data_IF_596308147523
#
_entry.id   IF_596308147523
#
_cell.length_a   1.000
_cell.length_b   1.000
_cell.length_c   1.000
_cell.angle_alpha   90.00
_cell.angle_beta   90.00
_cell.angle_gamma   90.00
#
_symmetry.space_group_name_H-M   'P 1'
#
loop_
_entity.id
_entity.type
_entity.pdbx_description
1 polymer ?
#
# COMPACT_ATOMS: atom_id res chain seq x y z
N UNK A 1 12.62 -18.74 48.06
CA UNK A 1 12.96 -17.70 47.18
C UNK A 1 13.25 -18.68 45.77
N UNK A 2 12.58 -18.33 45.27
CA UNK A 2 13.11 -19.02 43.63
C UNK A 2 12.69 -17.28 42.57
N UNK A 3 14.24 -16.56 42.53
CA UNK A 3 14.47 -15.97 41.51
C UNK A 3 14.53 -16.63 39.95
N UNK A 4 13.30 -16.20 39.10
CA UNK A 4 13.06 -16.45 37.92
C UNK A 4 13.34 -15.62 37.62
N UNK A 5 15.05 -15.36 37.15
CA UNK A 5 15.26 -14.37 35.88
C UNK A 5 14.89 -14.93 34.49
N UNK A 6 14.01 -14.07 34.32
CA UNK A 6 13.07 -13.38 33.19
C UNK A 6 14.37 -12.73 32.60
N UNK A 7 15.16 -13.42 31.33
CA UNK A 7 15.56 -12.47 30.56
C UNK A 7 14.52 -11.80 29.60
N UNK A 8 13.84 -10.88 29.95
CA UNK A 8 13.12 -9.97 29.00
C UNK A 8 13.96 -9.42 28.31
N UNK A 9 13.96 -9.99 27.14
CA UNK A 9 14.64 -8.95 25.94
C UNK A 9 13.91 -7.77 26.22
N UNK A 10 14.76 -6.35 26.29
CA UNK A 10 14.62 -4.96 25.80
C UNK A 10 14.14 -5.03 24.57
N UNK A 11 12.87 -5.20 24.67
CA UNK A 11 11.72 -4.68 23.11
C UNK A 11 11.13 -3.56 23.26
N UNK A 12 11.64 -2.52 22.89
CA UNK A 12 11.13 -1.00 23.06
C UNK A 12 9.88 -1.18 22.95
N UNK A 13 9.09 -0.18 24.00
CA UNK A 13 7.78 -0.26 24.23
C UNK A 13 7.04 0.11 22.69
N UNK A 14 7.69 1.00 21.88
CA UNK A 14 7.59 1.22 21.01
C UNK A 14 7.16 0.09 19.58
N UNK A 15 8.19 -0.62 19.74
CA UNK A 15 8.18 -2.01 18.53
C UNK A 15 7.03 -3.18 19.40
N UNK A 16 6.90 -3.22 20.94
CA UNK A 16 5.85 -3.74 21.23
C UNK A 16 4.11 -3.37 21.19
N UNK A 17 4.22 -2.30 20.61
CA UNK A 17 3.17 -1.32 20.37
C UNK A 17 2.68 -1.92 18.78
N UNK A 18 3.60 -1.60 17.39
CA UNK A 18 3.61 -1.68 16.29
C UNK A 18 3.32 -3.50 16.48
N UNK A 19 3.93 -4.15 16.75
CA UNK A 19 3.67 -5.91 16.72
C UNK A 19 2.34 -6.33 17.17
N UNK A 20 1.62 -5.78 18.73
CA UNK A 20 1.03 -6.17 18.85
C UNK A 20 -0.45 -5.43 18.10
N UNK A 21 -0.33 -4.00 17.23
CA UNK A 21 -1.25 -3.65 16.28
C UNK A 21 -1.23 -4.90 15.13
N UNK A 22 0.04 -5.28 14.76
CA UNK A 22 -0.18 -6.37 13.66
C UNK A 22 -0.45 -7.51 13.89
N UNK A 23 0.00 -8.03 14.62
CA UNK A 23 -0.75 -9.39 15.40
C UNK A 23 -2.11 -9.19 15.67
N UNK A 24 -3.04 -8.04 15.71
CA UNK A 24 -4.49 -7.83 15.60
C UNK A 24 -5.22 -8.38 14.06
N UNK A 25 -3.97 -7.86 13.40
CA UNK A 25 -4.55 -8.76 11.97
C UNK A 25 -3.71 -9.69 11.55
N UNK A 26 -3.76 -11.04 12.34
CA UNK A 26 -3.03 -12.08 12.07
C UNK A 26 -2.29 -12.03 11.12
N UNK A 27 -1.60 -10.99 10.63
CA UNK A 27 -0.24 -10.87 9.89
C UNK A 27 1.47 -10.75 10.14
N UNK A 28 1.51 -10.99 11.44
CA UNK A 28 2.66 -10.29 11.61
C UNK A 28 3.60 -11.53 11.48
N UNK A 29 3.14 -13.21 11.88
CA UNK A 29 4.01 -14.08 11.14
C UNK A 29 4.63 -14.01 9.94
N UNK A 30 3.71 -13.23 9.12
CA UNK A 30 3.98 -13.62 7.51
C UNK A 30 4.96 -12.14 7.66
N UNK A 31 4.75 -10.82 8.30
CA UNK A 31 5.69 -9.84 8.12
C UNK A 31 6.86 -10.22 8.58
N UNK A 32 6.95 -10.97 9.58
CA UNK A 32 8.37 -11.53 10.12
C UNK A 32 8.73 -12.11 9.27
N UNK A 33 8.73 -13.39 7.96
CA UNK A 33 9.02 -14.14 6.87
C UNK A 33 9.49 -13.38 5.56
N UNK A 34 8.55 -12.20 5.65
CA UNK A 34 8.71 -11.30 4.59
C UNK A 34 10.11 -10.55 5.15
N UNK A 35 10.04 -10.10 6.19
CA UNK A 35 11.04 -8.86 6.68
C UNK A 35 12.58 -9.41 6.63
N UNK A 36 12.60 -11.15 7.05
CA UNK A 36 13.58 -11.73 6.95
C UNK A 36 14.75 -12.47 5.54
N UNK A 37 13.31 -12.50 4.77
CA UNK A 37 13.95 -12.62 3.31
C UNK A 37 14.50 -11.23 2.73
N UNK A 38 13.88 -10.01 3.07
CA UNK A 38 14.29 -8.71 2.34
C UNK A 38 14.90 -7.95 2.93
N UNK A 39 15.88 -8.22 4.44
CA UNK A 39 16.24 -7.21 5.19
C UNK A 39 17.72 -8.01 5.09
N UNK A 40 18.80 -6.77 4.66
CA UNK A 40 20.09 -7.34 4.36
C UNK A 40 21.07 -7.81 5.96
N UNK A 41 21.54 -8.69 6.22
CA UNK A 41 21.84 -9.84 6.80
C UNK A 41 22.77 -8.83 8.17
N UNK A 42 23.58 -7.77 7.06
CA UNK A 42 24.28 -6.97 7.87
C UNK A 42 23.69 -5.66 8.63
N UNK A 43 22.82 -5.49 7.89
CA UNK A 43 22.44 -4.04 8.35
C UNK A 43 21.19 -4.30 9.29
N UNK A 44 20.42 -5.26 9.06
CA UNK A 44 19.46 -5.90 9.89
C UNK A 44 18.04 -4.91 9.11
N UNK A 45 18.19 -4.28 8.05
CA UNK A 45 17.26 -3.25 7.36
C UNK A 45 16.96 -3.46 5.87
N UNK A 46 16.02 -3.27 5.29
CA UNK A 46 15.36 -3.57 4.45
C UNK A 46 15.95 -2.59 3.44
N UNK A 47 16.84 -2.80 2.47
CA UNK A 47 17.33 -1.76 1.44
C UNK A 47 15.97 -1.52 0.27
N UNK A 48 16.35 0.42 0.61
CA UNK A 48 15.42 0.87 -0.19
C UNK A 48 15.08 0.68 -1.33
N UNK A 49 15.51 0.51 -2.51
CA UNK A 49 16.23 0.41 -3.87
C UNK A 49 15.14 -1.32 -4.00
N UNK A 50 15.48 -2.60 -3.34
CA UNK A 50 14.79 -3.64 -2.89
C UNK A 50 13.17 -3.63 -2.12
N UNK A 51 12.85 -2.27 -1.38
CA UNK A 51 11.85 -2.52 -1.11
C UNK A 51 10.39 -2.08 -2.00
N UNK A 52 11.40 -0.79 -3.00
CA UNK A 52 11.06 -0.41 -4.42
C UNK A 52 10.19 -1.63 -4.73
N UNK A 53 11.36 -2.10 -5.50
CA UNK A 53 11.21 -3.13 -6.75
C UNK A 53 10.06 -4.35 -6.00
N UNK A 54 10.07 -4.72 -4.62
CA UNK A 54 8.81 -5.20 -4.43
C UNK A 54 7.65 -4.69 -4.52
N UNK A 55 7.42 -3.50 -4.80
CA UNK A 55 6.43 -2.91 -5.04
C UNK A 55 6.10 -2.50 -7.01
N UNK A 56 7.22 -2.70 -7.59
CA UNK A 56 7.41 -2.36 -8.86
C UNK A 56 6.30 -3.04 -9.98
N UNK A 57 5.61 -2.62 -10.55
CA UNK A 57 4.91 -3.06 -11.28
C UNK A 57 5.03 -2.99 -12.77
N UNK A 58 6.10 -3.74 -13.23
CA UNK A 58 7.10 -3.79 -14.44
C UNK A 58 6.53 -4.72 -15.51
N UNK A 59 5.06 -3.81 -16.02
CA UNK A 59 4.54 -4.98 -17.39
C UNK A 59 5.14 -4.64 -18.85
N UNK A 60 6.39 -5.71 -19.05
CA UNK A 60 6.96 -5.69 -20.15
C UNK A 60 6.42 -6.24 -21.49
N UNK A 61 5.19 -6.82 -21.21
CA UNK A 61 4.52 -7.51 -22.33
C UNK A 61 2.75 -6.97 -21.67
N UNK A 62 1.90 -6.34 -21.92
CA UNK A 62 0.41 -6.55 -21.82
C UNK A 62 -0.29 -6.97 -23.01
N UNK A 63 0.21 -8.29 -23.41
CA UNK A 63 -0.81 -9.00 -23.99
C UNK A 63 -2.35 -8.68 -23.43
N UNK A 64 -2.59 -7.44 -23.20
CA UNK A 64 -4.60 -7.78 -22.76
C UNK A 64 -5.35 -7.94 -23.75
N UNK A 65 -6.36 -8.12 -24.23
CA UNK A 65 -7.26 -8.16 -24.81
C UNK A 65 -8.31 -6.86 -24.50
N UNK A 66 -7.88 -6.15 -23.69
CA UNK A 66 -8.87 -4.99 -23.49
C UNK A 66 -8.64 -4.03 -24.14
N UNK A 67 -9.47 -3.20 -24.58
CA UNK A 67 -9.61 -1.88 -24.82
C UNK A 67 -8.44 -0.75 -24.49
N UNK A 68 -7.69 -0.49 -25.81
CA UNK A 68 -6.46 0.76 -26.11
C UNK A 68 -6.05 1.23 -24.35
N UNK A 69 -5.61 0.41 -23.64
CA UNK A 69 -4.47 1.32 -22.12
C UNK A 69 -3.88 2.49 -22.77
N UNK A 70 -4.89 3.63 -21.60
CA UNK A 70 -4.11 4.91 -21.51
C UNK A 70 -2.35 4.79 -21.43
N UNK A 71 -1.88 5.37 -22.55
CA UNK A 71 -0.57 5.69 -22.81
C UNK A 71 0.19 5.97 -21.00
N UNK A 72 -0.51 7.30 -20.48
CA UNK A 72 -0.08 7.60 -19.32
C UNK A 72 -0.12 6.41 -18.13
N UNK A 73 -1.20 5.50 -18.46
CA UNK A 73 -1.11 4.54 -17.39
C UNK A 73 0.14 3.64 -16.86
N UNK A 74 1.09 3.04 -17.58
CA UNK A 74 2.23 2.51 -17.87
C UNK A 74 3.32 3.67 -17.35
N UNK A 75 3.27 4.91 -17.51
CA UNK A 75 4.04 5.81 -16.84
C UNK A 75 4.09 5.71 -15.00
N UNK A 76 2.41 5.59 -15.07
CA UNK A 76 1.61 5.89 -13.64
C UNK A 76 2.35 4.49 -13.05
N UNK A 77 1.84 3.47 -13.15
CA UNK A 77 2.50 2.08 -12.86
C UNK A 77 4.12 2.08 -12.50
N UNK A 78 4.59 2.81 -13.26
CA UNK A 78 6.47 2.66 -13.32
C UNK A 78 7.16 3.45 -12.18
N UNK A 79 5.72 4.68 -11.66
CA UNK A 79 6.15 5.08 -10.28
C UNK A 79 5.91 4.58 -9.08
N UNK A 80 4.61 3.91 -9.40
CA UNK A 80 3.82 3.07 -7.96
C UNK A 80 4.83 2.81 -7.08
N UNK A 81 5.81 2.00 -7.31
CA UNK A 81 7.00 1.13 -6.06
C UNK A 81 7.38 2.17 -5.31
N UNK A 82 8.03 3.40 -6.18
CA UNK A 82 8.44 4.44 -5.93
C UNK A 82 7.64 4.86 -4.41
N UNK A 83 6.25 5.07 -5.17
CA UNK A 83 5.41 6.28 -4.57
C UNK A 83 4.84 5.59 -2.59
N UNK A 84 4.51 4.03 -3.26
CA UNK A 84 4.15 3.18 -2.22
C UNK A 84 5.29 3.70 -1.25
N UNK A 85 6.77 3.24 -1.10
CA UNK A 85 7.56 3.49 -0.57
C UNK A 85 7.53 4.87 0.29
N UNK A 86 7.56 5.98 -0.55
CA UNK A 86 7.79 6.92 0.37
C UNK A 86 6.28 7.82 1.08
N UNK A 87 5.28 7.03 0.62
CA UNK A 87 3.90 7.58 1.33
C UNK A 87 4.02 6.52 2.83
N UNK A 88 4.49 5.27 2.76
CA UNK A 88 3.93 4.33 3.88
C UNK A 88 5.34 4.23 4.86
N UNK A 89 6.19 4.03 3.74
CA UNK A 89 8.19 3.81 4.90
C UNK A 89 8.61 4.82 5.17
N UNK A 90 9.18 5.07 6.34
CA UNK A 90 10.08 6.58 6.59
C UNK A 90 11.53 5.58 6.50
N UNK A 91 12.08 6.33 5.92
CA UNK A 91 13.45 5.64 5.63
C UNK A 91 14.39 6.56 6.82
N UNK A 92 15.20 5.74 7.01
CA UNK A 92 16.66 6.25 7.99
C UNK A 92 17.76 5.85 6.85
N UNK A 93 19.02 6.36 7.68
CA UNK A 93 20.10 6.50 6.22
C UNK A 93 20.25 5.21 5.89
N UNK A 94 20.05 3.81 6.79
CA UNK A 94 20.24 2.39 6.47
C UNK A 94 18.97 1.93 5.63
N UNK A 95 17.97 2.00 5.41
CA UNK A 95 17.29 1.78 4.99
C UNK A 95 15.76 1.34 6.17
N UNK A 96 14.96 0.63 5.39
CA UNK A 96 13.78 0.42 6.71
C UNK A 96 13.81 -0.94 7.73
N UNK A 97 13.80 -0.51 9.07
CA UNK A 97 13.81 -1.19 9.93
C UNK A 97 12.72 -2.10 10.23
N UNK A 98 12.65 -3.10 11.07
CA UNK A 98 11.69 -3.88 11.60
C UNK A 98 10.40 -2.76 11.75
N UNK A 99 10.62 -1.97 12.97
CA UNK A 99 9.59 -1.49 13.52
C UNK A 99 9.29 -0.41 12.70
N UNK A 100 9.53 0.14 11.75
CA UNK A 100 9.68 1.01 10.31
C UNK A 100 8.70 0.44 9.52
N UNK A 101 9.18 -1.01 8.81
CA UNK A 101 8.79 -1.49 8.19
C UNK A 101 6.96 -1.93 8.71
N UNK A 102 6.72 -2.37 10.10
CA UNK A 102 5.27 -3.26 10.68
C UNK A 102 4.56 -1.83 10.78
N UNK A 103 5.33 -0.48 10.99
CA UNK A 103 4.38 0.61 11.09
C UNK A 103 4.31 1.08 9.80
N UNK A 104 4.91 1.01 8.64
CA UNK A 104 4.15 1.12 6.85
C UNK A 104 3.48 0.20 6.32
N UNK A 105 3.45 -1.22 7.10
CA UNK A 105 1.81 -2.23 6.54
C UNK A 105 1.02 -1.65 7.13
N UNK A 106 0.93 -1.27 8.95
CA UNK A 106 -0.11 -0.46 9.30
C UNK A 106 -0.92 0.41 8.89
N UNK A 107 -0.27 1.70 8.27
CA UNK A 107 -0.47 2.55 7.55
C UNK A 107 -1.27 2.09 6.50
N UNK A 108 -1.12 1.61 5.64
CA UNK A 108 -1.57 0.42 4.52
C UNK A 108 -2.66 -0.83 4.72
N UNK A 109 -2.54 -1.32 5.55
CA UNK A 109 -3.06 -2.52 5.66
C UNK A 109 -3.99 -2.86 7.35
N UNK A 110 -3.18 -1.68 8.26
CA UNK A 110 -3.93 -1.71 9.36
C UNK A 110 -5.39 -1.69 9.72
N UNK A 111 -6.42 -2.21 10.76
CA UNK A 111 -7.78 -2.18 10.76
C UNK A 111 -8.36 -1.12 10.43
N UNK A 112 -8.13 -0.53 9.45
CA UNK A 112 -9.38 0.97 8.94
C UNK A 112 -10.36 0.79 8.41
N UNK A 113 -11.23 2.09 8.77
CA UNK A 113 -12.76 2.05 7.75
C UNK A 113 -12.31 2.23 6.55
N UNK A 114 -13.49 1.65 5.83
CA UNK A 114 -13.27 1.49 4.29
C UNK A 114 -12.94 3.13 4.00
N UNK A 115 -13.71 4.27 4.14
CA UNK A 115 -12.92 5.55 3.75
C UNK A 115 -12.25 6.06 4.06
N UNK A 116 -11.03 5.41 4.90
CA UNK A 116 -9.38 5.57 5.20
C UNK A 116 -9.04 5.01 4.21
N UNK A 117 -9.27 3.89 3.73
CA UNK A 117 -8.17 3.21 3.11
C UNK A 117 -8.41 3.54 1.49
N UNK A 118 -9.57 3.98 1.17
CA UNK A 118 -10.41 5.22 0.06
C UNK A 118 -8.87 6.44 0.04
N UNK A 119 -9.25 6.95 0.90
CA UNK A 119 -8.25 8.26 1.64
C UNK A 119 -6.47 7.83 0.82
N UNK A 120 -6.72 7.03 1.03
CA UNK A 120 -4.87 6.14 1.46
C UNK A 120 -5.27 5.42 0.00
N UNK A 121 -5.62 5.32 -0.83
CA UNK A 121 -5.30 4.94 -2.25
C UNK A 121 -5.38 6.14 -2.99
N UNK A 122 -6.64 7.07 -3.28
CA UNK A 122 -6.72 8.45 -3.39
C UNK A 122 -4.81 8.79 -3.22
N UNK A 123 -4.25 8.89 -2.48
CA UNK A 123 -3.11 9.63 -1.65
C UNK A 123 -2.38 9.14 -2.27
N UNK A 124 -1.57 7.62 -2.36
CA UNK A 124 -1.39 6.57 -3.56
C UNK A 124 -1.20 7.53 -4.86
N UNK A 125 -2.32 6.71 -5.10
CA UNK A 125 -2.77 7.79 -6.71
C UNK A 125 -2.06 8.83 -7.25
N UNK A 126 -2.34 10.01 -6.30
CA UNK A 126 -1.97 11.32 -6.22
C UNK A 126 -0.56 11.38 -6.56
N UNK A 127 0.23 10.71 -5.56
CA UNK A 127 1.56 10.70 -5.66
C UNK A 127 2.14 10.11 -6.81
N UNK A 128 1.54 9.08 -7.09
CA UNK A 128 2.06 8.08 -7.96
C UNK A 128 1.95 9.33 -9.29
N UNK A 129 0.97 10.13 -9.82
CA UNK A 129 0.64 11.00 -10.32
C UNK A 129 1.42 11.99 -10.58
N UNK A 130 1.72 12.58 -9.66
CA UNK A 130 2.70 13.82 -9.35
C UNK A 130 4.17 13.28 -9.94
N UNK A 131 4.96 12.01 -9.39
CA UNK A 131 5.65 11.76 -9.98
C UNK A 131 5.80 11.11 -11.68
N UNK A 132 4.69 10.92 -12.11
CA UNK A 132 4.28 10.83 -13.71
C UNK A 132 4.37 11.64 -14.61
N UNK A 133 3.93 13.23 -13.42
CA UNK A 133 3.97 14.00 -14.13
C UNK A 133 2.47 14.73 -15.05
N UNK A 134 1.46 13.58 -14.05
CA UNK A 134 0.12 13.83 -14.60
C UNK A 134 -0.41 14.70 -13.42
N UNK A 135 -1.37 15.80 -14.47
CA UNK A 135 -1.50 17.16 -13.27
C UNK A 135 -3.23 16.61 -12.27
N UNK A 136 -2.93 15.71 -11.49
CA UNK A 136 -4.13 15.43 -10.22
C UNK A 136 -4.79 16.63 -9.65
N UNK A 137 -5.87 16.96 -9.79
CA UNK A 137 -6.49 17.89 -9.23
C UNK A 137 -7.31 17.70 -7.81
N UNK A 138 -6.30 16.90 -7.29
CA UNK A 138 -6.36 16.35 -5.60
C UNK A 138 -5.71 16.93 -4.44
N UNK A 139 -6.06 17.47 -3.50
CA UNK A 139 -5.52 17.89 -2.33
C UNK A 139 -6.02 17.13 -0.83
N UNK A 140 -4.82 16.92 -0.21
CA UNK A 140 -4.87 16.36 1.42
C UNK A 140 -4.61 16.76 2.32
N UNK A 141 -5.57 17.21 3.10
CA UNK A 141 -5.02 18.34 4.46
C UNK A 141 -5.14 17.29 5.72
N UNK A 142 -4.00 16.90 6.53
CA UNK A 142 -4.01 16.13 7.66
C UNK A 142 -4.84 16.77 8.65
N UNK A 143 -5.82 15.89 8.94
CA UNK A 143 -6.95 16.08 9.93
C UNK A 143 -6.60 16.03 11.35
N UNK A 144 -6.08 14.90 12.11
CA UNK A 144 -5.61 14.13 12.95
C UNK A 144 -4.70 13.17 12.89
N UNK A 145 -4.13 12.51 13.84
CA UNK A 145 -3.13 11.49 13.83
C UNK A 145 -3.67 10.23 12.99
N UNK A 146 -3.51 10.02 11.78
CA UNK A 146 -3.89 9.34 10.36
C UNK A 146 -4.91 9.91 9.67
N UNK A 147 -5.70 10.43 9.74
CA UNK A 147 -6.72 10.74 8.57
C UNK A 147 -6.55 12.10 8.33
N UNK A 148 -6.75 11.82 7.01
CA UNK A 148 -6.95 13.01 6.11
C UNK A 148 -8.10 13.56 5.03
N UNK A 149 -8.60 14.50 5.26
CA UNK A 149 -9.54 15.55 4.26
C UNK A 149 -8.81 15.49 2.92
N UNK A 150 -9.63 14.52 1.84
CA UNK A 150 -9.61 14.44 0.43
C UNK A 150 -10.74 15.84 -0.06
N UNK A 151 -9.60 16.77 -0.95
CA UNK A 151 -10.81 18.07 -1.66
C UNK A 151 -10.33 17.61 -3.33
N UNK A 152 -11.30 18.76 -3.88
CA UNK A 152 -10.88 18.71 -5.57
C UNK A 152 -11.81 17.88 -6.16
N UNK A 153 -11.20 17.47 -7.33
CA UNK A 153 -12.09 16.50 -8.47
C UNK A 153 -11.03 15.56 -9.24
N UNK A 154 -11.40 14.65 -9.55
CA UNK A 154 -11.34 13.85 -10.47
C UNK A 154 -12.16 13.66 -11.73
N UNK A 155 -11.60 13.43 -13.07
CA UNK A 155 -12.11 13.85 -14.32
C UNK A 155 -12.60 12.34 -14.49
N UNK A 156 -13.29 12.01 -15.93
CA UNK A 156 -13.53 10.33 -16.03
C UNK A 156 -12.23 9.50 -16.12
N UNK A 157 -11.61 10.00 -17.09
CA UNK A 157 -10.14 9.62 -17.37
C UNK A 157 -9.29 9.17 -16.21
N UNK A 158 -9.51 10.19 -14.82
CA UNK A 158 -8.30 9.70 -13.88
C UNK A 158 -8.91 8.75 -13.05
N UNK A 159 -10.31 8.45 -13.17
CA UNK A 159 -11.18 7.84 -12.33
C UNK A 159 -10.90 6.39 -13.16
N UNK A 160 -11.40 6.44 -14.47
CA UNK A 160 -10.41 5.09 -15.15
C UNK A 160 -8.87 4.93 -14.82
N UNK A 161 -8.13 5.57 -14.62
CA UNK A 161 -6.64 5.31 -14.50
C UNK A 161 -6.86 4.95 -13.25
N UNK A 162 -7.22 5.27 -11.88
CA UNK A 162 -7.42 5.16 -10.72
C UNK A 162 -7.94 3.30 -10.66
N UNK A 163 -8.79 3.13 -11.24
CA UNK A 163 -9.24 1.79 -11.39
C UNK A 163 -8.63 1.05 -11.83
N UNK A 164 -8.11 1.17 -12.33
CA UNK A 164 -6.77 0.52 -13.58
C UNK A 164 -5.74 -0.51 -12.68
N UNK A 165 -4.99 1.24 -12.20
CA UNK A 165 -4.27 1.09 -11.23
C UNK A 165 -4.66 -0.22 -10.04
N UNK A 166 -6.01 0.15 -9.33
CA UNK A 166 -6.03 -0.74 -8.05
C UNK A 166 -6.40 -2.31 -8.96
N UNK A 167 -7.06 -2.29 -9.85
CA UNK A 167 -6.91 -3.50 -10.71
C UNK A 167 -6.11 -4.16 -10.89
N UNK A 168 -4.70 -3.45 -11.77
CA UNK A 168 -3.47 -4.00 -11.66
C UNK A 168 -2.60 -4.79 -10.53
N UNK A 169 -2.93 -3.75 -9.14
CA UNK A 169 -2.11 -3.89 -8.27
C UNK A 169 -3.24 -5.61 -7.76
N UNK A 170 -4.28 -5.77 -8.13
CA UNK A 170 -5.04 -6.96 -7.73
C UNK A 170 -4.49 -8.28 -8.44
N UNK A 171 -4.58 -8.10 -10.41
CA UNK A 171 -3.90 -9.02 -11.05
C UNK A 171 -2.58 -9.29 -10.45
N UNK A 172 -1.90 -8.41 -10.48
CA UNK A 172 -0.22 -8.96 -10.09
C UNK A 172 -0.51 -9.81 -8.32
N UNK A 173 -1.43 -9.54 -7.60
CA UNK A 173 -1.10 -10.56 -6.50
C UNK A 173 -1.50 -11.48 -6.58
N UNK A 174 -2.96 -11.78 -7.74
CA UNK A 174 -3.27 -13.14 -8.14
C UNK A 174 -2.72 -13.99 -8.81
N UNK A 175 -1.94 -13.96 -9.63
CA UNK A 175 -0.50 -13.79 -10.97
C UNK A 175 0.73 -14.19 -10.21
N UNK A 176 0.89 -13.99 -9.33
CA UNK A 176 2.32 -14.32 -8.63
C UNK A 176 2.46 -14.86 -7.43
N UNK A 177 0.98 -15.84 -7.12
CA UNK A 177 0.97 -17.11 -6.80
C UNK A 177 1.58 -18.47 -7.35
N UNK A 178 1.94 -17.96 -8.54
CA UNK A 178 3.23 -19.04 -9.72
C UNK A 178 4.91 -19.51 -9.11
N UNK A 179 4.90 -17.61 -8.82
CA UNK A 179 6.41 -17.25 -9.02
C UNK A 179 6.27 -17.31 -7.58
N UNK A 180 7.62 -18.49 -6.87
CA UNK A 180 7.51 -18.92 -5.50
C UNK A 180 7.95 -18.03 -4.46
N UNK A 181 8.60 -16.83 -5.08
CA UNK A 181 10.06 -16.12 -4.07
C UNK A 181 10.20 -15.18 -3.37
N UNK A 182 8.79 -14.29 -4.10
CA UNK A 182 9.48 -13.10 -3.33
C UNK A 182 8.42 -11.63 -3.04
N UNK A 183 7.06 -12.49 -2.87
CA UNK A 183 6.19 -11.05 -2.32
C UNK A 183 4.83 -11.87 -1.88
N UNK A 184 5.00 -11.79 -0.77
CA UNK A 184 3.91 -11.51 0.49
C UNK A 184 3.81 -10.53 0.61
N UNK A 185 4.04 -9.33 0.77
CA UNK A 185 3.80 -7.95 1.10
C UNK A 185 2.59 -7.52 0.17
N UNK A 186 2.65 -8.01 -1.54
CA UNK A 186 2.04 -7.53 -2.14
C UNK A 186 0.61 -8.22 -1.92
N UNK A 187 0.57 -9.31 -1.63
CA UNK A 187 -0.25 -10.44 -1.57
C UNK A 187 -1.31 -9.21 -0.46
N UNK A 188 -1.02 -8.98 0.84
CA UNK A 188 -1.68 -8.45 1.86
C UNK A 188 -2.49 -6.89 1.53
N UNK A 189 -1.49 -6.42 1.25
CA UNK A 189 -1.61 -5.42 0.45
C UNK A 189 -3.10 -5.31 -0.58
N UNK A 190 -3.11 -5.98 -1.02
CA UNK A 190 -3.79 -6.22 -2.15
C UNK A 190 -5.37 -6.83 -2.08
N UNK A 191 -4.66 -7.69 -1.72
CA UNK A 191 -6.47 -8.96 -0.78
C UNK A 191 -6.92 -7.50 0.05
N UNK A 192 -6.56 -6.99 0.80
CA UNK A 192 -6.96 -6.08 2.04
C UNK A 192 -7.61 -4.90 1.05
N UNK A 193 -6.47 -4.42 0.20
CA UNK A 193 -7.66 -3.16 -0.66
C UNK A 193 -8.57 -3.85 -1.29
N UNK A 194 -8.88 -4.89 -1.76
CA UNK A 194 -9.90 -5.81 -2.76
C UNK A 194 -10.64 -5.95 -1.89
N UNK A 195 -10.87 -6.69 -0.61
CA UNK A 195 -12.56 -6.64 0.61
C UNK A 195 -13.18 -5.21 0.21
N UNK A 196 -12.23 -4.70 0.68
CA UNK A 196 -12.61 -3.09 1.29
C UNK A 196 -12.94 -2.40 -0.27
N UNK A 197 -12.61 -2.48 -1.36
CA UNK A 197 -12.85 -1.91 -2.88
C UNK A 197 -13.90 -2.56 -3.38
N UNK A 198 -13.96 -3.68 -3.35
CA UNK A 198 -15.24 -4.50 -3.42
C UNK A 198 -16.68 -4.10 -3.09
N UNK A 199 -15.91 -3.68 -1.36
CA UNK A 199 -17.40 -3.15 -1.05
C UNK A 199 -17.75 -1.97 -1.11
N UNK A 200 -16.75 -0.81 -1.74
CA UNK A 200 -16.83 0.50 -2.22
C UNK A 200 -17.31 0.60 -3.76
N UNK A 201 -17.07 -0.47 -4.84
CA UNK A 201 -17.31 -0.51 -6.14
C UNK A 201 -18.65 -1.66 -5.79
N UNK A 202 -18.91 -2.00 -5.48
CA UNK A 202 -20.44 -2.90 -5.77
C UNK A 202 -21.38 -1.71 -4.63
N UNK A 203 -21.18 -1.18 -4.08
CA UNK A 203 -22.30 0.51 -3.60
C UNK A 203 -21.82 1.33 -5.05
N UNK A 204 -21.01 1.69 -5.68
CA UNK A 204 -20.42 2.95 -6.87
C UNK A 204 -21.53 1.82 -8.25
N UNK A 205 -21.19 0.92 -8.45
CA UNK A 205 -22.43 -0.05 -9.37
C UNK A 205 -23.25 0.13 -9.52
N UNK A 206 -24.18 -0.04 -7.76
CA UNK A 206 -25.23 0.86 -7.95
C UNK A 206 -25.75 1.74 -8.26
N UNK A 207 -24.73 3.03 -8.41
CA UNK A 207 -24.81 4.35 -8.46
C UNK A 207 -25.10 4.46 -9.91
N UNK A 208 -25.20 4.00 -11.12
CA UNK A 208 -25.19 4.16 -12.26
C UNK A 208 -27.02 5.01 -12.46
N UNK A 209 -27.28 5.65 -11.59
CA UNK A 209 -28.04 7.45 -11.84
C UNK A 209 -27.68 8.95 -10.77
N UNK A 210 -26.53 8.63 -12.03
CA UNK A 210 -26.82 10.34 -11.70
C UNK A 210 -25.56 11.18 -10.45
N UNK A 211 -24.78 11.76 -10.99
CA UNK A 211 -23.81 12.82 -10.14
C UNK A 211 -23.39 12.98 -8.93
N UNK A 212 -22.22 13.07 -9.00
CA UNK A 212 -21.32 12.39 -7.61
C UNK A 212 -20.92 13.55 -7.27
N UNK A 213 -21.64 14.38 -6.16
CA UNK A 213 -21.12 15.40 -5.19
C UNK A 213 -20.84 14.85 -4.38
N UNK A 214 -19.52 15.00 -3.56
CA UNK A 214 -18.92 14.24 -2.66
C UNK A 214 -19.52 15.66 -1.64
N UNK A 215 -20.53 15.31 -0.84
CA UNK A 215 -20.63 16.25 0.27
C UNK A 215 -20.45 14.84 1.37
N UNK A 216 -19.31 15.15 2.34
CA UNK A 216 -19.20 15.14 3.80
C UNK A 216 -19.72 15.26 4.34
#
# INVERSE_FOLDING_TARGET
MGASSSTEQNVSREQREVESLAASTGSISLLQNAFSKLADPQTNAIPLQSLQKCFSLNYKNTECEALKIPDCLLGLLDHLGPSMVDLFFVTDKGGVNWVEFVRGYLKCCGRMPVSALLNTLLRLFAATGVKAGIPLKLEFEAIDDGDYKVSGSLLPIDVLMFLWMCWTMLWNSRTWRVLKERIYIFRILVLWCYQQLFLVLRVAVDWNCGIVIFQV
#
